data_IF_096075712354
#
_entry.id   IF_096075712354
#
_cell.length_a   1.000
_cell.length_b   1.000
_cell.length_c   1.000
_cell.angle_alpha   90.00
_cell.angle_beta   90.00
_cell.angle_gamma   90.00
#
_symmetry.space_group_name_H-M   'P 1'
#
loop_
_entity.id
_entity.type
_entity.pdbx_description
1 polymer ?
#
# COMPACT_ATOMS: atom_id res chain seq x y z
N UNK A 1 11.00 -7.88 15.29
CA UNK A 1 11.19 -6.64 14.44
C UNK A 1 10.59 -5.80 15.53
N UNK A 2 11.80 -4.75 15.69
CA UNK A 2 11.32 -3.35 16.30
C UNK A 2 10.65 -2.22 16.04
N UNK A 3 9.52 -2.36 15.36
CA UNK A 3 8.37 -1.18 14.73
C UNK A 3 7.28 -1.04 15.74
N UNK A 4 7.09 0.54 15.82
CA UNK A 4 6.48 1.14 16.75
C UNK A 4 5.07 0.43 16.25
N UNK A 5 4.09 -0.47 17.01
CA UNK A 5 2.98 -0.90 16.27
C UNK A 5 1.64 0.32 16.59
N UNK A 6 1.40 1.25 17.10
CA UNK A 6 0.81 2.20 16.62
C UNK A 6 0.97 2.94 15.66
N UNK A 7 1.96 3.15 15.01
CA UNK A 7 2.22 3.36 13.87
C UNK A 7 1.94 2.99 12.56
N UNK A 8 1.56 1.17 12.70
CA UNK A 8 1.24 0.45 11.78
C UNK A 8 -0.38 0.73 11.87
N UNK A 9 -0.71 0.41 13.26
CA UNK A 9 -1.83 0.60 13.12
C UNK A 9 -2.94 1.78 12.78
N UNK A 10 -2.40 3.01 13.02
CA UNK A 10 -2.59 4.35 12.34
C UNK A 10 -3.10 4.57 10.88
N UNK A 11 -1.76 3.83 10.60
CA UNK A 11 -1.21 3.77 8.82
C UNK A 11 -2.83 2.92 8.22
N UNK A 12 -2.75 1.33 8.82
CA UNK A 12 -3.85 0.99 8.53
C UNK A 12 -5.36 0.96 8.58
N UNK A 13 -5.80 1.96 9.68
CA UNK A 13 -6.88 2.97 9.63
C UNK A 13 -6.96 3.57 8.49
N UNK A 14 -6.04 4.79 8.05
CA UNK A 14 -5.84 5.31 7.16
C UNK A 14 -6.31 4.86 5.75
N UNK A 15 -5.28 3.39 5.64
CA UNK A 15 -5.23 2.64 4.31
C UNK A 15 -6.83 2.40 4.21
N UNK A 16 -7.05 1.85 5.47
CA UNK A 16 -9.03 1.51 5.08
C UNK A 16 -10.04 2.64 4.70
N UNK A 17 -9.74 3.29 4.99
CA UNK A 17 -10.51 4.99 4.90
C UNK A 17 -10.60 5.01 3.32
N UNK A 18 -8.86 5.08 2.93
CA UNK A 18 -8.96 5.59 1.34
C UNK A 18 -9.52 4.38 0.80
N UNK A 19 -9.69 2.81 1.12
CA UNK A 19 -9.94 2.19 0.05
C UNK A 19 -11.51 2.40 0.14
N UNK A 20 -12.35 2.74 1.10
CA UNK A 20 -13.42 2.81 0.82
C UNK A 20 -13.90 4.14 0.59
N UNK A 21 -12.95 4.98 0.30
CA UNK A 21 -13.41 6.52 -0.76
C UNK A 21 -13.31 5.72 -1.97
N UNK A 22 -12.04 5.02 -2.26
CA UNK A 22 -12.08 4.50 -3.62
C UNK A 22 -13.49 4.05 -4.37
N UNK A 23 -13.54 2.79 -3.54
CA UNK A 23 -14.79 2.10 -3.73
C UNK A 23 -16.15 2.61 -3.78
N UNK A 24 -16.35 3.67 -2.94
CA UNK A 24 -17.62 4.57 -3.08
C UNK A 24 -17.86 6.04 -3.86
N UNK A 25 -16.36 6.13 -4.60
CA UNK A 25 -16.59 6.85 -5.50
C UNK A 25 -16.28 6.74 -7.33
N UNK A 26 -16.12 5.23 -7.21
CA UNK A 26 -15.97 4.89 -8.46
C UNK A 26 -17.29 4.55 -9.53
N UNK A 27 -16.68 5.26 -10.51
CA UNK A 27 -18.17 4.98 -11.40
C UNK A 27 -18.66 3.88 -11.83
N UNK A 28 -19.86 3.47 -12.52
CA UNK A 28 -19.89 2.07 -13.03
C UNK A 28 -19.13 2.00 -14.05
N UNK A 29 -19.17 2.89 -14.90
CA UNK A 29 -17.93 2.54 -16.08
C UNK A 29 -17.03 3.71 -16.45
N UNK A 30 -16.22 3.64 -17.41
CA UNK A 30 -15.81 4.34 -17.89
C UNK A 30 -15.50 5.49 -18.58
N UNK A 31 -16.92 5.54 -19.70
CA UNK A 31 -17.64 6.79 -19.94
C UNK A 31 -18.13 7.53 -18.82
N UNK A 32 -18.45 7.09 -17.83
CA UNK A 32 -19.13 8.17 -16.49
C UNK A 32 -17.51 8.87 -15.67
N UNK A 33 -16.65 8.13 -15.72
CA UNK A 33 -15.20 8.79 -15.10
C UNK A 33 -14.81 9.66 -16.36
N UNK A 34 -14.52 9.68 -17.11
CA UNK A 34 -14.14 10.39 -18.68
C UNK A 34 -14.83 11.77 -18.55
N UNK A 35 -16.51 11.63 -18.33
CA UNK A 35 -17.18 12.67 -17.98
C UNK A 35 -17.11 13.86 -17.00
N UNK A 36 -16.54 13.21 -16.03
CA UNK A 36 -16.63 13.46 -13.82
C UNK A 36 -14.89 13.95 -13.93
N UNK A 37 -14.85 15.26 -14.36
CA UNK A 37 -13.20 15.53 -13.48
C UNK A 37 -12.86 15.48 -11.75
N UNK A 38 -13.80 15.97 -11.55
CA UNK A 38 -14.45 15.33 -9.58
C UNK A 38 -13.93 13.90 -9.69
N UNK A 39 -14.46 13.49 -10.01
CA UNK A 39 -14.26 11.90 -9.73
C UNK A 39 -12.83 11.53 -9.87
N UNK A 40 -12.63 11.89 -11.25
CA UNK A 40 -10.97 11.73 -11.42
C UNK A 40 -9.89 12.33 -10.63
N UNK A 41 -10.29 13.32 -10.22
CA UNK A 41 -9.05 13.86 -9.26
C UNK A 41 -9.31 12.84 -7.87
N UNK A 42 -10.31 12.82 -7.40
CA UNK A 42 -11.10 11.87 -6.02
C UNK A 42 -10.06 10.56 -6.37
N UNK A 43 -10.18 9.96 -7.81
CA UNK A 43 -9.95 8.30 -7.63
C UNK A 43 -8.45 8.29 -7.99
N UNK A 44 -8.02 9.45 -8.56
CA UNK A 44 -5.99 9.38 -8.78
C UNK A 44 -5.71 10.08 -7.30
N UNK A 45 -5.88 10.53 -6.66
CA UNK A 45 -5.12 11.22 -5.41
C UNK A 45 -5.50 10.01 -4.06
N UNK A 46 -6.62 9.52 -4.42
CA UNK A 46 -7.12 8.44 -3.48
C UNK A 46 -5.58 7.24 -3.43
N UNK A 47 -5.76 6.70 -5.11
CA UNK A 47 -4.70 5.54 -5.41
C UNK A 47 -3.38 6.14 -4.99
N UNK A 48 -3.17 7.33 -5.38
CA UNK A 48 -2.07 7.88 -5.07
C UNK A 48 -1.59 7.79 -3.10
N UNK A 49 -2.53 8.12 -2.75
CA UNK A 49 -2.74 8.12 -1.05
C UNK A 49 -2.46 6.48 -0.58
N UNK A 50 -3.13 5.27 -1.12
CA UNK A 50 -3.17 4.17 -0.58
C UNK A 50 -1.79 3.62 -0.93
N UNK A 51 -1.20 4.08 -1.94
CA UNK A 51 0.24 3.29 -1.78
C UNK A 51 0.82 4.05 -1.39
N UNK A 52 1.04 5.61 -1.34
CA UNK A 52 2.30 6.06 0.00
C UNK A 52 2.16 5.37 1.06
N UNK A 53 0.50 5.26 1.43
CA UNK A 53 0.57 4.38 3.27
C UNK A 53 1.33 3.36 3.24
N UNK A 54 1.01 2.04 1.90
CA UNK A 54 1.86 0.95 1.80
C UNK A 54 3.26 1.29 1.84
N UNK A 55 3.51 2.34 0.95
CA UNK A 55 5.22 2.37 0.75
C UNK A 55 5.62 2.53 2.21
N UNK A 56 4.81 3.39 2.98
CA UNK A 56 5.14 4.15 4.32
C UNK A 56 5.63 3.40 5.67
N UNK A 57 4.30 2.08 5.31
CA UNK A 57 4.14 1.06 6.23
C UNK A 57 5.63 0.30 5.79
N UNK A 58 5.77 -0.19 4.51
CA UNK A 58 6.87 -0.76 4.38
C UNK A 58 8.49 -0.78 4.72
N UNK A 59 8.69 0.74 4.84
CA UNK A 59 9.79 1.47 4.84
C UNK A 59 9.78 1.19 6.40
N UNK A 60 8.76 1.78 6.99
CA UNK A 60 9.02 1.03 8.78
C UNK A 60 9.22 0.10 9.45
N UNK A 61 8.58 -0.80 8.47
CA UNK A 61 9.02 -2.09 9.05
C UNK A 61 10.44 -2.41 8.75
N UNK A 62 10.97 -2.34 7.45
CA UNK A 62 12.12 -2.56 7.18
C UNK A 62 13.38 -1.87 7.67
N UNK A 63 12.94 -0.54 8.00
CA UNK A 63 14.23 0.27 8.90
C UNK A 63 13.71 -0.12 10.11
N UNK A 64 12.76 -0.55 10.53
CA UNK A 64 12.65 -1.16 12.37
C UNK A 64 13.37 -2.26 12.01
N UNK A 65 13.97 -3.20 10.98
CA UNK A 65 14.13 -4.46 11.13
C UNK A 65 15.90 -4.45 10.51
N UNK A 66 16.23 -2.92 10.74
CA UNK A 66 17.53 -3.05 10.35
C UNK A 66 18.24 -2.68 9.23
N UNK A 67 16.98 -2.54 8.13
CA UNK A 67 17.01 -2.30 6.94
C UNK A 67 17.36 -0.98 5.77
N UNK A 68 17.87 -0.61 4.68
CA UNK A 68 18.00 0.46 4.27
C UNK A 68 17.62 0.48 2.87
N UNK A 69 15.86 0.63 2.91
CA UNK A 69 15.82 0.71 1.55
C UNK A 69 15.97 2.13 1.02
N UNK A 70 16.57 2.05 -0.55
CA UNK A 70 16.91 3.20 -1.20
C UNK A 70 15.75 3.82 -2.17
N UNK A 71 15.12 2.88 -2.10
CA UNK A 71 13.96 3.00 -3.09
C UNK A 71 12.08 2.76 -2.32
N UNK A 72 11.20 3.11 -2.89
CA UNK A 72 9.93 2.35 -2.32
C UNK A 72 9.52 1.02 -2.56
N UNK A 73 10.23 0.69 -4.07
CA UNK A 73 10.43 -0.69 -4.81
C UNK A 73 11.31 -1.24 -3.72
N UNK A 74 12.18 -1.11 -3.54
CA UNK A 74 13.35 -1.91 -2.67
C UNK A 74 12.89 -2.07 -0.83
N UNK A 75 11.82 -1.38 -0.36
CA UNK A 75 11.62 -1.26 0.83
C UNK A 75 10.30 -3.00 0.55
N UNK A 76 9.35 -3.14 -0.38
CA UNK A 76 9.22 -4.37 -0.36
C UNK A 76 9.84 -5.38 -0.59
N UNK A 77 11.00 -5.08 -1.33
CA UNK A 77 11.94 -6.42 -1.86
C UNK A 77 12.42 -6.89 -1.30
N UNK A 78 13.16 -6.14 -0.20
CA UNK A 78 13.88 -6.11 1.41
C UNK A 78 12.85 -7.10 2.67
N UNK A 79 11.78 -7.01 2.19
CA UNK A 79 10.78 -7.69 2.83
C UNK A 79 10.44 -8.73 2.94
N UNK A 80 10.45 -9.12 1.44
CA UNK A 80 10.41 -10.67 0.99
C UNK A 80 11.54 -11.14 1.38
N UNK A 81 13.00 -10.41 1.01
CA UNK A 81 13.92 -11.48 1.02
C UNK A 81 14.11 -11.54 2.46
N UNK A 82 13.55 -10.85 3.71
CA UNK A 82 13.27 -11.36 4.85
C UNK A 82 12.74 -12.50 5.45
N UNK A 83 11.84 -13.17 4.08
CA UNK A 83 10.71 -13.73 4.24
C UNK A 83 9.79 -13.54 4.89
N UNK A 84 9.37 -11.63 5.23
CA UNK A 84 8.30 -11.47 5.87
C UNK A 84 6.97 -10.86 4.89
N UNK A 85 6.72 -10.82 3.75
CA UNK A 85 6.22 -10.43 2.79
C UNK A 85 6.09 -11.92 1.64
N UNK A 86 4.44 -12.06 1.20
CA UNK A 86 4.74 -12.65 -0.15
C UNK A 86 5.10 -12.01 -1.53
N UNK A 87 5.77 -12.62 -2.00
CA UNK A 87 6.34 -12.07 -3.65
C UNK A 87 5.37 -11.66 -4.44
N UNK A 88 3.61 -12.23 -4.56
CA UNK A 88 2.66 -12.01 -5.04
C UNK A 88 2.75 -10.39 -4.61
N UNK A 89 2.51 -10.19 -3.63
CA UNK A 89 1.58 -9.01 -2.63
C UNK A 89 2.68 -7.75 -2.71
N UNK A 90 4.23 -8.28 -2.57
CA UNK A 90 5.86 -6.90 -2.99
C UNK A 90 5.41 -6.74 -4.37
N UNK A 91 5.02 -7.58 -5.05
CA UNK A 91 5.00 -7.18 -7.17
C UNK A 91 4.02 -6.58 -7.26
N UNK A 92 2.56 -6.60 -6.58
CA UNK A 92 1.60 -5.62 -6.68
C UNK A 92 1.75 -4.10 -6.02
N UNK A 93 2.45 -4.47 -5.10
CA UNK A 93 2.55 -2.66 -4.19
C UNK A 93 3.86 -2.40 -5.71
N UNK A 94 4.70 -2.90 -5.65
CA UNK A 94 6.08 -2.41 -6.84
C UNK A 94 5.17 -1.79 -7.92
N UNK A 95 4.14 -2.21 -8.93
CA UNK A 95 3.59 -1.95 -9.85
C UNK A 95 2.66 -0.57 -9.02
N UNK A 96 2.10 -0.87 -7.92
CA UNK A 96 1.06 0.10 -7.59
C UNK A 96 2.07 1.76 -7.79
N UNK A 97 3.73 1.26 -6.91
CA UNK A 97 4.10 2.19 -6.66
C UNK A 97 4.72 2.96 -7.94
N UNK A 98 5.10 2.50 -9.24
CA UNK A 98 5.24 2.94 -10.59
C UNK A 98 4.15 3.71 -11.41
N UNK A 99 2.74 2.70 -10.83
CA UNK A 99 1.65 3.75 -11.48
C UNK A 99 1.44 4.80 -11.01
N UNK A 100 1.52 5.01 -9.66
CA UNK A 100 2.09 6.56 -8.96
C UNK A 100 3.03 7.21 -9.36
N UNK A 101 4.22 6.99 -9.99
CA UNK A 101 5.04 7.86 -10.24
C UNK A 101 4.36 8.55 -12.19
N UNK A 102 3.99 7.77 -12.65
CA UNK A 102 3.07 7.76 -13.72
C UNK A 102 2.36 9.10 -13.92
N UNK A 103 1.35 8.79 -12.69
CA UNK A 103 0.18 9.59 -12.89
C UNK A 103 0.54 10.89 -12.21
N UNK A 104 1.44 11.10 -11.17
CA UNK A 104 2.20 12.18 -10.67
C UNK A 104 2.93 12.97 -11.79
N UNK A 105 3.50 12.32 -12.69
CA UNK A 105 4.59 13.25 -13.29
C UNK A 105 3.97 13.71 -14.26
N UNK A 106 3.18 12.67 -14.97
CA UNK A 106 2.31 12.97 -16.10
C UNK A 106 1.22 13.16 -16.45
N UNK A 107 0.28 14.00 -15.51
CA UNK A 107 -1.24 14.32 -15.10
C UNK A 107 -1.80 14.54 -16.61
N UNK A 108 -1.45 15.09 -17.41
CA UNK A 108 -2.09 15.29 -18.54
C UNK A 108 -2.27 13.95 -19.68
N UNK A 109 -1.45 12.39 -18.99
CA UNK A 109 -2.16 11.84 -19.35
C UNK A 109 -2.05 10.31 -19.22
N UNK A 110 -2.65 10.89 -18.16
CA UNK A 110 -3.61 9.92 -16.92
C UNK A 110 -4.39 8.65 -17.76
N UNK A 111 -3.98 7.56 -17.68
CA UNK A 111 -4.28 6.04 -18.25
C UNK A 111 -5.82 5.98 -17.32
N UNK A 112 -7.12 6.36 -17.33
CA UNK A 112 -8.00 6.10 -16.65
C UNK A 112 -8.90 4.54 -16.96
N UNK A 113 -8.49 4.39 -17.72
CA UNK A 113 -8.65 2.75 -17.67
C UNK A 113 -8.22 1.95 -16.94
N UNK A 114 -6.73 2.08 -16.97
CA UNK A 114 -5.48 1.76 -15.29
C UNK A 114 -6.22 2.34 -14.20
N UNK A 115 -6.79 3.44 -14.09
CA UNK A 115 -7.36 4.15 -12.66
C UNK A 115 -8.59 3.24 -12.92
N UNK A 116 -9.79 2.98 -13.33
CA UNK A 116 -10.74 2.49 -13.43
C UNK A 116 -10.33 0.45 -12.62
N UNK A 117 -9.28 -0.02 -13.59
CA UNK A 117 -8.64 -1.10 -12.87
C UNK A 117 -8.40 -1.35 -12.05
N UNK A 118 -7.41 -0.37 -11.12
CA UNK A 118 -6.82 -0.10 -9.46
C UNK A 118 -8.04 -0.26 -8.52
N UNK A 119 -9.01 0.86 -9.33
CA UNK A 119 -9.98 0.82 -7.95
C UNK A 119 -11.07 0.03 -8.26
N UNK A 120 -10.79 -1.10 -9.09
CA UNK A 120 -11.94 -2.42 -8.73
C UNK A 120 -10.91 -3.30 -8.59
N UNK A 121 -9.77 -4.00 -9.24
CA UNK A 121 -9.09 -5.13 -9.40
C UNK A 121 -7.88 -4.65 -7.97
N UNK A 122 -7.37 -3.69 -8.48
CA UNK A 122 -5.66 -3.31 -7.34
C UNK A 122 -6.17 -3.02 -6.28
N UNK A 123 -7.82 -2.49 -5.40
CA UNK A 123 -7.95 -2.33 -4.18
C UNK A 123 -8.06 -4.09 -3.41
N UNK A 124 -8.07 -5.40 -3.98
CA UNK A 124 -7.98 -6.45 -3.30
C UNK A 124 -6.13 -6.84 -2.90
N UNK A 125 -5.87 -6.14 -3.55
CA UNK A 125 -3.82 -6.31 -3.12
C UNK A 125 -3.68 -4.94 -2.14
N UNK A 126 -4.19 -4.31 -2.14
CA UNK A 126 -4.35 -3.26 -1.05
C UNK A 126 -4.88 -3.69 0.15
N UNK A 127 -5.75 -4.57 -0.24
CA UNK A 127 -6.48 -5.38 1.04
C UNK A 127 -5.06 -6.35 1.81
N UNK A 128 -4.98 -7.04 0.61
CA UNK A 128 -4.09 -8.18 0.79
C UNK A 128 -2.95 -7.62 1.65
N UNK A 129 -2.35 -6.41 1.51
CA UNK A 129 -0.91 -5.73 2.09
C UNK A 129 -1.45 -5.72 3.42
N UNK A 130 -2.53 -5.00 3.69
CA UNK A 130 -3.32 -4.26 4.70
C UNK A 130 -3.28 -5.76 5.52
N UNK A 131 -3.66 -7.05 5.13
CA UNK A 131 -4.36 -8.15 6.35
C UNK A 131 -2.92 -8.40 6.63
N UNK A 132 -2.05 -8.46 5.68
CA UNK A 132 -0.43 -9.57 5.92
C UNK A 132 0.15 -8.05 7.07
N UNK A 133 0.20 -6.77 6.73
CA UNK A 133 0.54 -5.84 8.25
C UNK A 133 -0.37 -6.18 9.40
N UNK A 134 -1.70 -6.34 9.25
CA UNK A 134 -2.42 -6.86 10.44
C UNK A 134 -2.06 -8.32 11.35
N UNK A 135 -1.68 -8.91 10.35
CA UNK A 135 -1.20 -10.38 11.09
C UNK A 135 0.03 -10.10 11.36
N UNK A 136 0.95 -8.85 11.26
CA UNK A 136 2.37 -9.08 11.92
C UNK A 136 2.32 -8.02 13.41
N UNK A 137 1.35 -7.16 13.38
CA UNK A 137 0.92 -6.94 14.54
C UNK A 137 0.48 -7.67 15.88
N UNK A 138 -0.27 -9.07 15.03
CA UNK A 138 -0.84 -9.86 16.16
C UNK A 138 0.22 -10.74 16.51
N UNK A 139 1.26 -11.07 15.68
CA UNK A 139 1.96 -11.92 15.89
C UNK A 139 3.41 -11.95 16.51
N UNK A 140 3.25 -10.91 17.68
CA UNK A 140 4.76 -10.42 18.46
C UNK A 140 5.09 -11.77 19.16
N UNK A 141 5.98 -12.37 18.64
CA UNK A 141 6.96 -13.56 19.23
C UNK A 141 7.67 -13.24 20.57
N UNK A 142 7.09 -13.85 21.65
CA UNK A 142 7.47 -13.53 22.73
C UNK A 142 8.70 -13.48 23.33
N UNK A 143 9.73 -12.64 24.26
CA UNK A 143 10.95 -12.44 24.28
C UNK A 143 11.64 -13.88 24.54
N UNK A 144 12.68 -14.54 24.05
CA UNK A 144 12.88 -15.43 24.54
C UNK A 144 12.83 -15.88 25.92
N UNK A 145 12.89 -16.97 26.85
CA UNK A 145 12.87 -16.79 28.14
C UNK A 145 14.63 -16.48 28.67
N UNK A 146 14.74 -15.10 29.16
CA UNK A 146 15.91 -14.86 29.38
C UNK A 146 16.39 -15.85 30.76
N UNK A 147 17.02 -16.78 30.39
CA UNK A 147 18.08 -17.75 31.26
C UNK A 147 18.27 -17.02 32.39
N UNK A 148 17.55 -18.53 33.59
CA UNK A 148 18.77 -17.87 34.55
C UNK A 148 20.00 -17.81 35.16
N UNK A 149 20.36 -16.34 35.61
CA UNK A 149 21.36 -16.39 36.62
C UNK A 149 21.28 -15.38 37.02
#
# INVERSE_FOLDING_TARGET
MNFSRDVLISKLGQLQDVIERIQSKRPATLDVLLKDRDVQDILSKNIERAVQICVDIATHIATSSGMSPKTAGESFKMLVAAGALDESVAKAMTNAVGFRNIAVHDYVRIDWEIVMKIASEGLDDLRAFGAWTTKLCGHSTPPPPGGRR
#
